data_IF_676997457712
#
_entry.id   IF_676997457712
#
_cell.length_a   1.000
_cell.length_b   1.000
_cell.length_c   1.000
_cell.angle_alpha   90.00
_cell.angle_beta   90.00
_cell.angle_gamma   90.00
#
_symmetry.space_group_name_H-M   'P 1'
#
loop_
_entity.id
_entity.type
_entity.pdbx_description
1 polymer ?
#
# COMPACT_ATOMS: atom_id res chain seq x y z
N UNK A 1 10.76 2.01 44.47
CA UNK A 1 9.51 3.22 44.10
C UNK A 1 9.78 4.05 42.73
N UNK A 2 11.15 5.08 43.17
CA UNK A 2 11.59 6.22 42.41
C UNK A 2 12.40 5.40 41.21
N UNK A 3 13.04 4.64 41.44
CA UNK A 3 13.79 3.83 40.33
C UNK A 3 12.77 3.26 39.13
N UNK A 4 11.73 2.61 39.62
CA UNK A 4 10.73 2.02 38.77
C UNK A 4 9.95 3.15 38.11
N UNK A 5 9.78 4.33 38.84
CA UNK A 5 9.13 5.54 38.27
C UNK A 5 10.26 6.27 36.96
N UNK A 6 11.70 6.06 37.53
CA UNK A 6 12.61 6.46 36.39
C UNK A 6 12.66 5.29 34.89
N UNK A 7 12.58 4.38 35.78
CA UNK A 7 12.49 3.57 34.21
C UNK A 7 11.23 3.56 33.10
N UNK A 8 9.80 3.69 33.76
CA UNK A 8 9.08 3.70 32.75
C UNK A 8 8.97 5.32 32.21
N UNK A 9 9.76 6.13 32.56
CA UNK A 9 9.88 7.54 32.04
C UNK A 9 10.90 7.06 31.21
N UNK A 10 12.06 6.44 31.05
CA UNK A 10 13.04 6.15 30.11
C UNK A 10 12.00 5.38 29.31
N UNK A 11 10.98 4.45 29.22
CA UNK A 11 10.72 3.23 28.46
C UNK A 11 9.64 4.10 27.62
N UNK A 12 8.95 5.35 28.31
CA UNK A 12 8.03 5.85 27.40
C UNK A 12 8.16 7.08 26.47
N UNK A 13 10.17 7.50 26.64
CA UNK A 13 10.65 8.18 25.41
C UNK A 13 11.13 7.81 24.92
N UNK A 14 11.23 6.47 24.28
CA UNK A 14 12.07 5.66 23.35
C UNK A 14 10.58 4.85 22.19
N UNK A 15 9.63 5.28 22.60
CA UNK A 15 8.43 5.16 21.80
C UNK A 15 8.26 6.03 20.35
N UNK A 16 9.90 5.37 19.85
CA UNK A 16 10.04 6.23 18.30
C UNK A 16 8.53 5.86 17.32
N UNK A 17 7.69 6.52 17.03
CA UNK A 17 6.82 6.26 15.86
C UNK A 17 7.58 5.42 15.05
N UNK A 18 7.19 4.29 15.44
CA UNK A 18 7.53 3.38 14.38
C UNK A 18 6.29 3.58 13.28
N UNK A 19 6.49 4.89 12.03
CA UNK A 19 6.06 5.00 10.98
C UNK A 19 6.22 3.48 10.01
N UNK A 20 5.39 3.00 9.83
CA UNK A 20 5.14 1.89 8.82
C UNK A 20 5.16 2.76 7.38
N UNK A 21 6.24 2.77 7.30
CA UNK A 21 6.27 3.41 5.74
C UNK A 21 5.37 2.64 5.00
N UNK A 22 4.16 2.67 4.51
CA UNK A 22 3.48 2.07 4.09
C UNK A 22 4.02 1.98 2.42
N UNK A 23 4.27 1.46 1.57
CA UNK A 23 5.49 0.80 0.76
C UNK A 23 4.90 1.77 -0.16
N UNK A 24 5.02 3.16 -0.32
CA UNK A 24 4.46 3.70 -1.48
C UNK A 24 4.28 3.37 -2.60
N UNK A 25 3.41 2.90 -3.20
CA UNK A 25 3.11 2.12 -4.39
C UNK A 25 2.67 3.68 -5.81
N UNK A 26 3.07 3.28 -6.89
CA UNK A 26 3.19 4.14 -8.03
C UNK A 26 1.85 3.05 -8.61
N UNK A 27 1.04 4.74 -8.99
CA UNK A 27 -0.16 3.66 -9.70
C UNK A 27 0.04 3.92 -11.71
N UNK A 28 -0.15 2.81 -11.98
CA UNK A 28 -0.24 3.04 -13.79
C UNK A 28 -1.19 2.87 -14.18
N UNK A 29 -2.20 3.12 -15.17
CA UNK A 29 -3.66 2.05 -15.84
C UNK A 29 -2.63 0.99 -16.67
N UNK A 30 -3.03 -0.51 -16.56
CA UNK A 30 -2.40 -1.96 -17.15
C UNK A 30 -2.75 -1.17 -18.65
N UNK A 31 -1.98 -1.64 -18.78
CA UNK A 31 -1.35 -1.80 -20.73
C UNK A 31 -1.57 -3.09 -21.57
N UNK A 32 -2.17 -4.07 -21.05
CA UNK A 32 -2.66 -4.86 -20.99
C UNK A 32 -3.52 -5.72 -21.27
N UNK A 33 -4.28 -5.05 -20.22
CA UNK A 33 -5.65 -5.52 -20.14
C UNK A 33 -6.94 -4.59 -20.91
N UNK A 34 -7.69 -5.22 -21.14
CA UNK A 34 -8.82 -4.45 -22.34
C UNK A 34 -10.29 -5.23 -22.05
N UNK A 35 -11.09 -4.29 -22.30
CA UNK A 35 -12.47 -4.00 -21.66
C UNK A 35 -12.42 -3.85 -20.11
N UNK A 36 -13.83 -3.86 -19.67
CA UNK A 36 -14.14 -3.73 -18.70
C UNK A 36 -13.75 -4.83 -17.59
N UNK A 37 -12.82 -3.88 -16.52
CA UNK A 37 -12.68 -4.20 -15.16
C UNK A 37 -13.75 -4.60 -14.52
N UNK A 38 -13.94 -6.03 -14.24
CA UNK A 38 -14.93 -6.19 -12.75
C UNK A 38 -14.25 -7.33 -11.91
N UNK A 39 -12.87 -7.64 -11.35
CA UNK A 39 -12.50 -8.68 -11.06
C UNK A 39 -11.29 -8.20 -10.81
N UNK A 40 -10.91 -7.52 -9.69
CA UNK A 40 -9.69 -7.17 -9.15
C UNK A 40 -8.47 -8.25 -8.66
N UNK A 41 -8.94 -9.18 -8.77
CA UNK A 41 -7.75 -10.84 -8.04
C UNK A 41 -7.37 -11.22 -9.78
N UNK A 42 -8.60 -10.76 -10.98
CA UNK A 42 -7.62 -11.38 -11.87
C UNK A 42 -6.70 -9.94 -12.42
N UNK A 43 -7.31 -8.49 -12.28
CA UNK A 43 -6.44 -7.53 -12.73
C UNK A 43 -5.32 -7.57 -11.82
N UNK A 44 -5.18 -7.53 -10.67
CA UNK A 44 -3.95 -7.82 -10.23
C UNK A 44 -2.89 -9.39 -10.30
N UNK A 45 -3.40 -10.12 -10.42
CA UNK A 45 -2.96 -11.21 -11.41
C UNK A 45 -2.08 -11.11 -12.56
N UNK A 46 -2.79 -10.06 -13.28
CA UNK A 46 -2.31 -9.81 -14.62
C UNK A 46 -0.72 -8.97 -14.12
N UNK A 47 -1.17 -7.32 -13.27
CA UNK A 47 -0.83 -6.86 -13.39
C UNK A 47 0.57 -7.20 -12.57
N UNK A 48 0.81 -8.05 -11.76
CA UNK A 48 2.08 -8.88 -11.42
C UNK A 48 2.97 -9.95 -12.32
N UNK A 49 2.09 -10.84 -13.03
CA UNK A 49 2.77 -11.42 -13.84
C UNK A 49 2.69 -11.05 -15.33
N UNK A 50 2.36 -10.17 -16.10
CA UNK A 50 2.63 -9.41 -17.72
C UNK A 50 3.04 -8.17 -17.51
N UNK A 51 3.38 -7.20 -16.35
CA UNK A 51 3.82 -5.91 -16.30
C UNK A 51 4.53 -5.70 -15.13
N UNK A 52 4.99 -6.65 -14.30
CA UNK A 52 5.68 -6.58 -13.06
C UNK A 52 5.61 -5.84 -11.97
N UNK A 53 3.94 -5.33 -11.73
CA UNK A 53 3.39 -4.88 -11.06
C UNK A 53 3.47 -5.29 -9.44
N UNK A 54 3.96 -4.76 -8.49
CA UNK A 54 3.79 -5.44 -6.96
C UNK A 54 2.29 -5.56 -6.35
N UNK A 55 1.43 -4.75 -7.39
CA UNK A 55 -0.39 -5.05 -6.74
C UNK A 55 -1.13 -4.30 -8.18
N UNK A 56 -2.77 -4.76 -8.10
CA UNK A 56 -3.48 -4.12 -9.26
C UNK A 56 -4.82 -4.24 -8.52
N UNK A 57 -5.76 -3.56 -9.55
CA UNK A 57 -7.14 -3.46 -8.88
C UNK A 57 -7.77 -2.78 -9.86
N UNK A 58 -8.35 -3.57 -9.62
CA UNK A 58 -9.83 -2.33 -11.05
C UNK A 58 -10.09 -1.03 -10.17
N UNK A 59 -9.70 -0.27 -10.64
CA UNK A 59 -9.94 1.94 -9.75
C UNK A 59 -10.88 2.17 -11.16
N UNK A 60 -11.89 2.67 -10.89
CA UNK A 60 -12.73 3.50 -11.42
C UNK A 60 -12.04 4.94 -11.31
N UNK A 61 -11.65 5.85 -12.70
CA UNK A 61 -11.21 7.20 -12.10
C UNK A 61 -11.97 8.08 -13.15
N UNK A 62 -12.29 8.91 -12.70
CA UNK A 62 -13.31 10.14 -13.71
C UNK A 62 -12.39 11.43 -13.89
N UNK A 63 -12.24 11.29 -15.38
CA UNK A 63 -13.22 11.03 -16.49
C UNK A 63 -12.38 9.83 -17.14
N UNK A 64 -12.90 9.12 -16.69
CA UNK A 64 -12.89 7.31 -17.42
C UNK A 64 -12.05 6.79 -18.77
N UNK A 65 -11.86 8.62 -19.52
CA UNK A 65 -10.95 8.28 -20.75
C UNK A 65 -10.46 9.45 -20.50
N UNK A 66 -9.34 9.99 -20.69
CA UNK A 66 -8.42 11.19 -20.44
C UNK A 66 -7.63 11.34 -21.94
#
# INVERSE_FOLDING_TARGET
>A
ITLIFAALVLFAAFEAPIMVVAQRLCEKPSGTWSGVCGNSNACKNQCINLEGARHGSCNYVFPAHK
#
